data_IF_174118825900
#
_entry.id   IF_174118825900
#
_cell.length_a   1.000
_cell.length_b   1.000
_cell.length_c   1.000
_cell.angle_alpha   90.00
_cell.angle_beta   90.00
_cell.angle_gamma   90.00
#
_symmetry.space_group_name_H-M   'P 1'
#
loop_
_entity.id
_entity.type
_entity.pdbx_description
1 polymer ?
#
# COMPACT_ATOMS: atom_id res chain seq x y z
N UNK A 1 87.13 -14.02 19.20
CA UNK A 1 85.79 -14.65 18.74
C UNK A 1 84.55 -13.61 18.73
N UNK A 2 84.50 -12.89 17.98
CA UNK A 2 83.45 -12.40 17.65
C UNK A 2 81.88 -12.74 16.21
N UNK A 3 81.36 -13.77 17.00
CA UNK A 3 80.27 -14.38 15.90
C UNK A 3 78.84 -13.11 15.95
N UNK A 4 78.97 -12.29 14.58
CA UNK A 4 78.18 -11.81 14.11
C UNK A 4 76.63 -12.56 13.49
N UNK A 5 76.12 -12.25 14.35
CA UNK A 5 74.26 -13.51 14.29
C UNK A 5 73.77 -12.05 13.17
N UNK A 6 74.07 -12.72 12.35
CA UNK A 6 72.74 -12.28 10.79
C UNK A 6 71.56 -13.36 10.94
N UNK A 7 70.73 -12.33 11.54
CA UNK A 7 69.12 -13.25 11.44
C UNK A 7 68.66 -12.62 10.21
N UNK A 8 68.08 -12.99 9.64
CA UNK A 8 67.55 -12.82 8.21
C UNK A 8 66.10 -12.14 8.33
N UNK A 9 65.64 -11.19 8.09
CA UNK A 9 64.47 -10.30 7.34
C UNK A 9 63.75 -10.90 6.23
N UNK A 10 63.17 -12.41 7.01
CA UNK A 10 61.92 -12.69 6.03
C UNK A 10 60.87 -13.27 7.15
N UNK A 11 60.07 -12.92 7.75
CA UNK A 11 59.23 -13.44 8.74
C UNK A 11 58.19 -12.28 9.29
N UNK A 12 58.27 -11.43 8.33
CA UNK A 12 57.08 -10.27 8.38
C UNK A 12 55.91 -9.88 7.15
N UNK A 13 55.52 -10.39 6.78
CA UNK A 13 54.94 -10.17 5.91
C UNK A 13 53.06 -10.77 6.36
N UNK A 14 53.17 -11.45 7.26
CA UNK A 14 51.86 -12.60 7.00
C UNK A 14 50.53 -11.88 7.73
N UNK A 15 51.38 -10.43 8.90
CA UNK A 15 50.30 -9.67 9.67
C UNK A 15 49.65 -8.98 8.78
N UNK A 16 49.99 -8.27 8.27
CA UNK A 16 49.95 -7.11 7.20
C UNK A 16 48.71 -7.56 5.90
N UNK A 17 49.26 -9.05 5.50
CA UNK A 17 48.15 -9.24 4.19
C UNK A 17 47.39 -10.16 5.07
N UNK A 18 47.30 -11.11 6.56
CA UNK A 18 45.61 -11.03 6.85
C UNK A 18 44.71 -10.43 7.45
N UNK A 19 45.50 -8.85 8.18
CA UNK A 19 44.95 -7.70 8.45
C UNK A 19 44.36 -7.20 7.28
N UNK A 20 44.57 -7.46 5.71
CA UNK A 20 44.00 -6.73 4.48
C UNK A 20 43.05 -7.61 4.29
N UNK A 21 43.02 -9.05 3.99
CA UNK A 21 42.04 -10.17 3.53
C UNK A 21 40.58 -10.19 4.75
N UNK A 22 41.11 -9.40 6.29
CA UNK A 22 39.85 -9.34 7.15
C UNK A 22 38.87 -8.10 6.91
N UNK A 23 39.77 -6.97 5.98
CA UNK A 23 39.10 -5.83 5.68
C UNK A 23 38.29 -6.08 4.88
N UNK A 24 39.02 -6.72 3.83
CA UNK A 24 37.97 -6.81 2.63
C UNK A 24 36.67 -7.87 2.72
N UNK A 25 36.96 -9.41 3.54
CA UNK A 25 36.16 -9.74 3.88
C UNK A 25 34.61 -8.97 4.71
N UNK A 26 35.30 -7.77 5.51
CA UNK A 26 34.08 -7.36 6.37
C UNK A 26 33.27 -6.08 5.40
N UNK A 27 33.85 -6.16 4.04
CA UNK A 27 33.68 -5.02 3.44
C UNK A 27 32.26 -5.69 2.45
N UNK A 28 32.66 -7.09 2.02
CA UNK A 28 32.07 -7.51 1.32
C UNK A 28 30.46 -8.31 2.14
N UNK A 29 31.00 -8.59 3.32
CA UNK A 29 29.34 -9.07 3.97
C UNK A 29 29.13 -7.85 4.50
N UNK A 30 29.14 -6.31 4.82
CA UNK A 30 28.64 -5.47 4.99
C UNK A 30 27.91 -5.11 3.37
N UNK A 31 28.58 -4.78 2.26
CA UNK A 31 27.83 -4.07 1.84
C UNK A 31 26.44 -5.51 0.95
N UNK A 32 26.94 -7.04 0.87
CA UNK A 32 25.81 -8.07 0.72
C UNK A 32 24.70 -7.88 2.04
N UNK A 33 25.15 -7.83 2.94
CA UNK A 33 24.35 -7.18 4.34
C UNK A 33 22.99 -6.37 3.89
N UNK A 34 23.57 -4.76 3.43
CA UNK A 34 22.85 -3.48 3.14
C UNK A 34 22.18 -4.29 2.05
N UNK A 35 22.50 -4.64 0.68
CA UNK A 35 21.66 -5.14 -0.20
C UNK A 35 20.38 -5.85 0.29
N UNK A 36 20.57 -7.21 1.42
CA UNK A 36 19.97 -8.16 1.64
C UNK A 36 18.49 -7.11 2.84
N UNK A 37 19.32 -6.57 3.30
CA UNK A 37 17.77 -5.56 3.79
C UNK A 37 16.86 -4.64 3.28
N UNK A 38 17.45 -3.91 2.18
CA UNK A 38 16.55 -3.10 1.34
C UNK A 38 15.87 -4.16 0.14
N UNK A 39 16.28 -5.09 0.27
CA UNK A 39 15.20 -6.02 -0.19
C UNK A 39 14.07 -6.79 0.38
N UNK A 40 14.52 -7.52 1.75
CA UNK A 40 14.23 -7.67 2.09
C UNK A 40 12.95 -6.59 2.97
N UNK A 41 12.68 -5.24 3.40
CA UNK A 41 12.51 -4.25 3.57
C UNK A 41 10.84 -4.27 2.40
N UNK A 42 11.58 -4.24 1.15
CA UNK A 42 11.02 -3.82 -0.22
C UNK A 42 9.66 -5.21 0.13
N UNK A 43 9.84 -6.34 0.31
CA UNK A 43 9.22 -7.46 -0.02
C UNK A 43 8.02 -7.38 1.17
N UNK A 44 8.63 -6.84 3.00
CA UNK A 44 7.46 -6.84 3.69
C UNK A 44 6.66 -5.74 3.57
N UNK A 45 7.21 -4.78 2.75
CA UNK A 45 6.01 -3.64 2.59
C UNK A 45 5.12 -4.14 1.20
N UNK A 46 5.74 -4.52 0.24
CA UNK A 46 4.56 -5.88 -0.62
C UNK A 46 3.77 -6.04 0.15
N UNK A 47 4.20 -7.11 0.97
CA UNK A 47 3.56 -8.31 1.57
C UNK A 47 1.98 -6.89 2.51
N UNK A 48 2.56 -6.26 3.17
CA UNK A 48 2.00 -5.72 4.33
C UNK A 48 0.75 -4.52 3.09
N UNK A 49 0.81 -4.13 2.17
CA UNK A 49 0.08 -3.55 1.23
C UNK A 49 -0.55 -4.86 0.76
N UNK A 50 -0.53 -5.40 0.16
CA UNK A 50 -0.93 -6.67 -0.22
C UNK A 50 -1.96 -7.01 0.85
N UNK A 51 -2.00 -6.88 2.26
CA UNK A 51 -2.54 -7.17 3.03
C UNK A 51 -4.24 -6.66 3.32
N UNK A 52 -3.02 -5.25 3.35
CA UNK A 52 -4.43 -4.01 3.64
C UNK A 52 -5.31 -3.57 2.51
N UNK A 53 -4.88 -4.08 1.34
CA UNK A 53 -5.56 -4.04 0.41
C UNK A 53 -6.89 -5.07 0.29
N UNK A 54 -6.63 -6.79 0.27
CA UNK A 54 -7.42 -7.14 1.07
C UNK A 54 -7.99 -7.13 2.36
N UNK A 55 -7.83 -6.94 2.91
CA UNK A 55 -9.00 -6.20 4.55
C UNK A 55 -9.33 -4.84 3.89
N UNK A 56 -9.47 -3.89 2.45
CA UNK A 56 -10.27 -2.95 2.10
C UNK A 56 -10.91 -3.59 1.44
N UNK A 57 -10.84 -4.15 0.73
CA UNK A 57 -11.53 -5.71 -0.64
C UNK A 57 -12.88 -6.21 0.38
N UNK A 58 -12.32 -7.12 1.04
CA UNK A 58 -13.33 -7.84 1.90
C UNK A 58 -14.29 -6.85 2.89
N UNK A 59 -13.50 -5.73 3.13
CA UNK A 59 -14.94 -5.20 4.01
C UNK A 59 -15.85 -4.12 3.31
N UNK A 60 -15.15 -3.83 1.96
CA UNK A 60 -16.45 -3.27 0.74
C UNK A 60 -17.10 -4.54 0.60
N UNK A 61 -16.70 -5.76 -0.33
CA UNK A 61 -17.58 -6.67 -0.48
C UNK A 61 -18.92 -7.29 0.80
N UNK A 62 -18.16 -7.24 1.83
CA UNK A 62 -18.86 -7.66 3.18
C UNK A 62 -20.10 -6.78 3.37
N UNK A 63 -19.87 -5.45 3.18
CA UNK A 63 -20.66 -4.58 3.33
C UNK A 63 -21.76 -4.41 2.02
N UNK A 64 -21.06 -4.22 1.14
CA UNK A 64 -22.37 -4.53 -0.03
C UNK A 64 -23.24 -5.81 -0.17
N UNK A 65 -22.61 -6.61 0.34
CA UNK A 65 -23.57 -8.04 0.42
C UNK A 65 -24.10 -8.13 1.46
N UNK A 66 -24.02 -6.89 2.23
CA UNK A 66 -25.89 -6.45 3.22
C UNK A 66 -25.14 -7.33 4.67
N UNK A 67 -23.97 -7.48 5.13
CA UNK A 67 -23.76 -8.20 6.59
C UNK A 67 -23.16 -7.41 7.35
N UNK A 68 -24.27 -6.05 6.99
CA UNK A 68 -24.01 -4.68 8.07
C UNK A 68 -22.72 -4.30 7.82
N UNK A 69 -22.88 -2.91 8.69
CA UNK A 69 -21.91 -2.00 8.70
C UNK A 69 -20.28 -2.65 9.03
N UNK A 70 -19.50 -2.24 8.53
CA UNK A 70 -17.64 -3.06 8.68
C UNK A 70 -17.35 -1.58 8.81
N UNK A 71 -16.32 -1.80 10.26
CA UNK A 71 -15.16 -1.04 10.53
C UNK A 71 -13.87 -1.34 10.38
N UNK A 72 -13.03 -0.74 9.50
CA UNK A 72 -11.63 -1.34 9.71
C UNK A 72 -10.84 0.10 9.66
N UNK A 73 -9.34 -0.07 9.84
CA UNK A 73 -7.84 0.34 10.49
C UNK A 73 -7.50 0.29 8.96
N UNK A 74 -7.36 1.01 7.78
CA UNK A 74 -6.85 1.33 7.08
C UNK A 74 -5.17 1.97 7.02
N UNK A 75 -3.96 1.40 7.38
CA UNK A 75 -2.73 1.77 7.70
C UNK A 75 -1.61 1.21 7.27
N UNK A 76 -0.59 1.96 5.95
CA UNK A 76 0.78 1.25 5.75
C UNK A 76 1.94 1.48 6.33
N UNK A 77 2.19 1.64 7.70
CA UNK A 77 2.87 1.77 8.41
C UNK A 77 4.05 2.76 7.97
N UNK A 78 5.13 2.32 8.13
CA UNK A 78 6.26 2.73 7.37
C UNK A 78 6.65 2.63 5.96
N UNK A 79 5.73 1.91 5.72
CA UNK A 79 5.91 1.56 3.71
C UNK A 79 5.17 2.44 3.00
N UNK A 80 4.41 3.44 3.51
CA UNK A 80 3.97 4.73 3.29
C UNK A 80 4.93 5.68 3.82
N UNK A 81 5.60 6.16 2.44
CA UNK A 81 6.28 7.71 2.13
C UNK A 81 5.26 9.09 2.53
N UNK A 82 4.15 8.76 1.69
CA UNK A 82 2.91 9.94 2.16
C UNK A 82 1.92 9.68 1.04
N UNK A 83 0.87 9.63 1.50
CA UNK A 83 -0.76 9.08 0.56
C UNK A 83 -1.39 10.43 0.08
N UNK A 84 -0.79 11.12 -0.74
CA UNK A 84 -1.59 12.12 -1.18
C UNK A 84 -2.61 12.37 -1.96
N UNK A 85 -3.45 13.20 -2.42
CA UNK A 85 -4.73 13.02 -3.80
C UNK A 85 -3.98 12.85 -4.67
N UNK A 86 -4.99 11.43 -4.65
CA UNK A 86 -5.05 10.83 -6.41
C UNK A 86 -4.44 11.81 -7.76
N UNK A 87 -5.73 13.24 -7.78
CA UNK A 87 -5.25 14.27 -8.24
C UNK A 87 -4.29 14.47 -9.30
N UNK A 88 -3.96 14.00 -10.56
CA UNK A 88 -2.55 13.92 -10.99
C UNK A 88 -1.21 13.40 -10.69
N UNK A 89 -1.86 12.18 -10.24
CA UNK A 89 -0.71 11.21 -10.05
C UNK A 89 -0.56 10.77 -11.41
N UNK A 90 0.93 10.78 -11.62
CA UNK A 90 1.19 10.26 -12.90
C UNK A 90 2.68 9.53 -12.41
N UNK A 91 3.03 8.63 -12.70
CA UNK A 91 4.08 7.27 -12.72
C UNK A 91 5.36 7.92 -13.02
N UNK A 92 5.24 8.66 -14.22
CA UNK A 92 6.29 9.55 -14.84
C UNK A 92 6.69 11.21 -14.04
N UNK A 93 5.90 11.33 -13.29
CA UNK A 93 6.20 12.59 -12.58
C UNK A 93 7.06 12.22 -11.68
N UNK A 94 8.50 12.96 -11.55
CA UNK A 94 9.59 12.75 -10.62
C UNK A 94 9.26 12.81 -9.18
N UNK A 95 8.24 12.76 -8.83
CA UNK A 95 8.06 12.82 -7.39
C UNK A 95 7.69 11.33 -6.58
N UNK A 96 9.21 11.06 -5.56
CA UNK A 96 9.14 9.83 -5.67
C UNK A 96 8.59 9.11 -4.24
N UNK A 97 8.06 10.07 -3.97
CA UNK A 97 7.18 9.86 -2.75
C UNK A 97 5.01 9.65 -2.52
N UNK A 98 5.05 9.60 -3.84
CA UNK A 98 3.41 9.86 -4.08
C UNK A 98 3.25 8.09 -4.12
N UNK A 99 1.97 8.09 -3.28
CA UNK A 99 1.36 6.99 -3.37
C UNK A 99 -0.57 7.46 -3.40
N UNK A 100 -0.90 6.60 -4.19
CA UNK A 100 -2.32 6.65 -4.08
C UNK A 100 -3.12 5.34 -4.58
N UNK A 101 -4.19 5.61 -4.02
CA UNK A 101 -5.05 4.22 -3.49
C UNK A 101 -6.66 4.49 -4.02
N UNK A 102 -7.22 4.02 -5.18
CA UNK A 102 -8.28 4.12 -5.59
C UNK A 102 -9.37 3.02 -6.40
N UNK A 103 -10.54 2.65 -6.16
CA UNK A 103 -11.29 2.14 -6.76
C UNK A 103 -11.50 2.15 -8.10
N UNK A 104 -11.29 1.75 -9.01
CA UNK A 104 -11.30 1.35 -10.36
C UNK A 104 -12.62 0.53 -11.05
N UNK A 105 -13.67 1.21 -11.73
CA UNK A 105 -14.19 0.60 -12.55
C UNK A 105 -13.60 -0.36 -14.28
N UNK A 106 -13.76 -1.34 -14.37
CA UNK A 106 -12.77 -1.73 -15.93
C UNK A 106 -14.22 -2.26 -16.23
N UNK A 107 -13.91 -2.17 -17.58
CA UNK A 107 -14.86 -3.11 -19.19
C UNK A 107 -14.46 -3.35 -19.56
N UNK A 108 -13.01 -3.90 -19.83
CA UNK A 108 -12.54 -4.61 -20.29
C UNK A 108 -12.29 -6.39 -19.51
N UNK A 109 -12.82 -7.17 -20.57
CA UNK A 109 -12.96 -8.83 -20.01
C UNK A 109 -11.60 -9.00 -19.47
N UNK A 110 -10.61 -9.04 -20.66
CA UNK A 110 -9.25 -9.48 -20.47
C UNK A 110 -8.66 -8.67 -19.24
N UNK A 111 -8.64 -7.48 -18.71
CA UNK A 111 -7.94 -7.29 -17.39
C UNK A 111 -9.30 -7.76 -16.44
N UNK A 112 -10.42 -7.90 -16.16
CA UNK A 112 -11.21 -8.62 -15.15
C UNK A 112 -10.92 -10.16 -15.10
N UNK A 113 -10.85 -10.44 -16.99
CA UNK A 113 -10.41 -12.49 -16.44
C UNK A 113 -8.85 -12.50 -15.82
N UNK A 114 -7.85 -11.69 -15.67
CA UNK A 114 -6.60 -11.46 -15.18
C UNK A 114 -6.60 -11.34 -13.74
N UNK A 115 -7.37 -10.38 -13.14
CA UNK A 115 -7.01 -9.74 -11.92
C UNK A 115 -8.59 -10.47 -10.97
N UNK A 116 -9.71 -11.04 -11.75
CA UNK A 116 -10.66 -11.72 -10.86
C UNK A 116 -10.87 -12.95 -10.64
N UNK A 117 -10.06 -13.57 -12.02
CA UNK A 117 -9.97 -15.09 -12.25
C UNK A 117 -11.50 -15.52 -12.59
N UNK A 118 -11.92 -14.20 -13.49
CA UNK A 118 -13.53 -14.80 -13.80
C UNK A 118 -13.53 -13.98 -15.24
N UNK A 119 -14.17 -14.36 -16.09
CA UNK A 119 -14.57 -13.67 -17.12
C UNK A 119 -15.92 -12.98 -17.31
N UNK A 120 -15.64 -11.80 -17.00
CA UNK A 120 -16.94 -10.62 -16.81
C UNK A 120 -16.40 -9.38 -17.61
N UNK A 121 -17.79 -9.41 -17.93
CA UNK A 121 -18.00 -7.60 -18.76
C UNK A 121 -17.74 -6.75 -18.35
N UNK A 122 -17.85 -6.33 -16.89
CA UNK A 122 -17.26 -5.34 -16.04
C UNK A 122 -16.93 -6.37 -14.45
N UNK A 123 -15.58 -5.12 -14.00
CA UNK A 123 -15.41 -5.59 -12.57
C UNK A 123 -14.77 -4.32 -11.85
N UNK A 124 -14.89 -4.48 -10.41
CA UNK A 124 -14.09 -3.51 -10.01
C UNK A 124 -12.89 -3.97 -9.55
N UNK A 125 -11.95 -3.10 -9.13
CA UNK A 125 -10.42 -3.37 -8.98
C UNK A 125 -10.00 -2.30 -7.88
N UNK A 126 -9.54 -2.59 -6.63
CA UNK A 126 -8.47 -1.60 -6.26
C UNK A 126 -7.33 -1.45 -6.23
N UNK A 127 -6.80 -0.12 -6.99
CA UNK A 127 -5.28 -0.10 -7.53
C UNK A 127 -4.76 0.58 -6.70
N UNK A 128 -3.36 -0.11 -6.31
CA UNK A 128 -2.21 0.84 -5.52
C UNK A 128 -0.99 1.20 -6.52
N UNK A 129 -0.93 2.52 -6.40
CA UNK A 129 0.18 3.38 -7.29
C UNK A 129 1.42 3.81 -6.49
N UNK A 130 2.08 3.70 -6.90
CA UNK A 130 3.89 4.16 -6.06
C UNK A 130 4.52 4.31 -7.08
N UNK A 131 5.66 5.47 -6.62
CA UNK A 131 7.32 5.27 -7.25
C UNK A 131 7.81 4.26 -6.99
N UNK A 132 7.75 3.68 -5.65
CA UNK A 132 8.90 2.64 -5.09
C UNK A 132 8.65 1.45 -5.04
N UNK A 133 7.25 1.17 -5.06
CA UNK A 133 6.61 -0.12 -4.78
C UNK A 133 6.20 -0.51 -6.51
N UNK A 134 5.91 -2.05 -6.78
CA UNK A 134 5.01 -2.43 -8.14
C UNK A 134 3.83 -1.64 -7.66
N UNK A 135 3.07 -1.73 -8.89
CA UNK A 135 1.23 -1.09 -8.67
C UNK A 135 1.06 -2.80 -8.53
N UNK A 136 0.11 -2.61 -7.24
CA UNK A 136 -0.71 -3.47 -7.15
C UNK A 136 -2.13 -3.70 -7.10
N UNK A 137 -2.80 -4.38 -7.71
CA UNK A 137 -4.36 -4.31 -8.76
C UNK A 137 -5.22 -5.58 -7.43
N UNK A 138 -6.42 -5.33 -6.98
CA UNK A 138 -6.85 -6.28 -6.17
C UNK A 138 -8.45 -6.14 -6.40
N UNK A 139 -8.68 -7.53 -7.26
CA UNK A 139 -9.57 -7.33 -7.97
C UNK A 139 -10.80 -7.26 -6.12
N UNK A 140 -12.14 -6.32 -6.36
CA UNK A 140 -13.35 -6.50 -5.70
C UNK A 140 -14.49 -6.90 -6.10
N UNK A 141 -15.17 -7.80 -5.63
CA UNK A 141 -16.34 -8.59 -5.48
C UNK A 141 -17.77 -7.70 -5.52
N UNK A 142 -17.62 -6.62 -5.63
CA UNK A 142 -18.59 -5.83 -5.87
C UNK A 142 -19.49 -5.29 -7.49
N UNK A 143 -20.52 -4.83 -7.25
CA UNK A 143 -21.09 -4.29 -8.93
C UNK A 143 -20.75 -3.32 -9.01
N UNK A 144 -19.73 -3.25 -10.36
CA UNK A 144 -18.92 -2.17 -10.83
C UNK A 144 -20.45 -0.32 -10.95
N UNK A 145 -21.79 -0.58 -10.80
CA UNK A 145 -22.46 0.40 -10.92
C UNK A 145 -22.81 0.52 -9.31
N UNK A 146 -21.94 0.37 -8.10
CA UNK A 146 -22.18 0.52 -6.66
C UNK A 146 -21.19 1.87 -6.84
N UNK A 147 -22.41 2.78 -6.03
CA UNK A 147 -21.86 4.42 -5.86
C UNK A 147 -21.37 4.80 -4.96
N UNK A 148 -20.10 5.53 -4.60
CA UNK A 148 -19.79 5.91 -3.75
C UNK A 148 -20.21 7.75 -3.36
N UNK A 149 -21.38 8.10 -2.72
CA UNK A 149 -21.47 9.48 -2.66
C UNK A 149 -20.19 10.36 -2.13
N UNK A 150 -20.11 11.87 -2.67
CA UNK A 150 -19.03 12.64 -2.27
C UNK A 150 -19.58 13.58 -1.27
N UNK A 151 -20.68 13.78 -1.03
CA UNK A 151 -21.67 15.10 -0.15
C UNK A 151 -22.21 14.29 0.43
N UNK A 152 -22.62 14.40 2.09
CA UNK A 152 -23.36 13.84 2.89
C UNK A 152 -25.31 14.01 1.91
N UNK A 153 -26.17 12.93 2.03
CA UNK A 153 -27.58 13.35 1.85
C UNK A 153 -28.63 12.77 2.59
N UNK A 154 -29.61 11.87 2.14
CA UNK A 154 -30.83 11.42 2.20
C UNK A 154 -30.31 10.30 2.78
N UNK A 155 -29.32 9.92 1.29
CA UNK A 155 -28.84 8.15 1.74
C UNK A 155 -27.82 7.72 2.53
N UNK A 156 -26.53 9.23 2.38
CA UNK A 156 -25.66 8.76 3.54
C UNK A 156 -25.56 10.25 4.49
N UNK A 157 -26.31 9.64 5.56
CA UNK A 157 -26.76 10.54 6.61
C UNK A 157 -24.80 11.49 6.78
N UNK A 158 -24.78 13.48 7.35
CA UNK A 158 -23.95 13.64 7.66
C UNK A 158 -23.28 13.24 9.27
N UNK A 159 -21.75 12.72 8.96
CA UNK A 159 -21.32 12.14 10.34
C UNK A 159 -20.06 13.25 10.70
N UNK A 160 -20.31 14.40 10.09
CA UNK A 160 -19.14 15.34 10.50
C UNK A 160 -19.13 15.30 12.53
N UNK A 161 -20.28 15.55 13.10
CA UNK A 161 -20.21 15.18 14.38
C UNK A 161 -19.73 14.54 15.35
N UNK A 162 -20.00 13.24 14.73
CA UNK A 162 -18.97 11.99 14.87
C UNK A 162 -17.70 11.91 14.82
N UNK A 163 -16.82 12.82 13.92
CA UNK A 163 -15.58 13.16 13.75
C UNK A 163 -14.97 12.26 12.82
N UNK A 164 -16.34 12.07 11.59
CA UNK A 164 -16.27 10.92 10.34
C UNK A 164 -16.43 12.14 8.99
N UNK A 165 -15.79 12.23 8.10
CA UNK A 165 -15.57 12.54 6.67
C UNK A 165 -16.56 11.66 5.45
N UNK A 166 -17.23 11.87 5.50
CA UNK A 166 -17.68 10.80 3.75
C UNK A 166 -16.39 10.95 2.74
N UNK A 167 -16.05 9.93 2.20
CA UNK A 167 -15.15 9.78 1.17
C UNK A 167 -15.79 9.20 0.10
N UNK A 168 -15.32 9.58 -0.84
CA UNK A 168 -15.32 8.83 -2.24
C UNK A 168 -13.97 7.99 -2.77
N UNK A 169 -14.65 6.42 -2.54
CA UNK A 169 -13.08 5.57 -2.76
C UNK A 169 -12.57 5.81 -4.56
N UNK A 170 -13.79 5.73 -5.10
CA UNK A 170 -13.40 6.16 -6.66
C UNK A 170 -12.25 7.16 -6.90
N UNK A 171 -12.36 8.03 -6.24
CA UNK A 171 -11.33 9.03 -6.57
C UNK A 171 -10.29 9.02 -5.58
N UNK A 172 -10.06 8.50 -4.17
CA UNK A 172 -8.78 8.17 -3.30
C UNK A 172 -9.36 7.56 -2.10
N UNK A 173 -8.10 6.46 -1.83
CA UNK A 173 -8.65 6.05 -0.17
C UNK A 173 -7.30 6.33 0.62
N UNK A 174 -7.93 6.86 1.51
CA UNK A 174 -6.68 7.67 2.55
C UNK A 174 -6.16 6.77 3.45
N UNK A 175 -5.45 7.17 4.52
CA UNK A 175 -4.85 6.08 5.29
C UNK A 175 -5.75 6.73 6.78
N UNK A 176 -6.35 5.62 7.47
CA UNK A 176 -7.31 5.98 8.74
C UNK A 176 -8.15 5.38 8.84
N UNK A 177 -9.16 5.61 10.18
CA UNK A 177 -10.60 4.92 10.61
C UNK A 177 -11.49 4.67 9.71
N UNK A 178 -11.56 4.01 9.02
CA UNK A 178 -13.14 3.78 7.80
C UNK A 178 -14.18 2.94 8.89
N UNK A 179 -15.74 3.61 8.45
CA UNK A 179 -16.64 3.24 8.93
C UNK A 179 -17.43 3.09 7.32
N UNK A 180 -17.63 1.52 6.82
CA UNK A 180 -18.35 1.30 5.66
C UNK A 180 -19.57 1.22 5.92
N UNK A 181 -20.75 2.06 5.19
CA UNK A 181 -22.13 1.51 5.82
C UNK A 181 -23.11 1.41 4.08
N UNK A 182 -23.76 0.47 4.08
CA UNK A 182 -24.71 0.11 3.17
C UNK A 182 -25.73 0.93 3.21
N UNK A 183 -26.10 2.14 2.62
CA UNK A 183 -27.32 3.07 2.20
C UNK A 183 -28.47 1.50 2.04
N UNK A 184 -29.40 1.76 2.92
CA UNK A 184 -30.37 1.30 1.90
C UNK A 184 -31.67 2.44 1.95
N UNK A 185 -31.52 1.86 -0.05
CA UNK A 185 -32.78 2.74 -0.80
C UNK A 185 -33.87 1.66 -1.17
N UNK A 186 -34.92 2.07 -1.38
CA UNK A 186 -35.92 1.14 -1.93
C UNK A 186 -36.16 1.23 -3.40
N UNK A 187 -35.67 2.74 -3.45
CA UNK A 187 -35.43 3.35 -4.96
C UNK A 187 -34.45 3.30 -5.73
N UNK A 188 -33.33 3.07 -4.97
CA UNK A 188 -32.24 3.22 -5.89
C UNK A 188 -31.84 1.85 -6.63
N UNK A 189 -31.82 2.27 -8.01
CA UNK A 189 -31.20 1.03 -9.13
C UNK A 189 -29.65 0.48 -8.47
N UNK A 190 -29.00 1.16 -7.91
CA UNK A 190 -28.10 0.89 -7.22
C UNK A 190 -27.32 0.55 -6.29
N UNK A 191 -26.37 -0.45 -6.06
CA UNK A 191 -25.90 -0.59 -4.29
C UNK A 191 -25.17 0.78 -4.13
N UNK A 192 -25.59 1.71 -2.83
CA UNK A 192 -24.99 2.66 -2.36
C UNK A 192 -24.31 2.10 -0.99
N UNK A 193 -22.93 2.99 -1.34
CA UNK A 193 -22.03 2.86 -0.26
C UNK A 193 -21.54 3.40 0.55
N UNK A 194 -21.78 4.17 1.38
CA UNK A 194 -21.37 5.15 2.13
C UNK A 194 -19.80 5.17 3.43
N UNK A 195 -18.56 5.51 2.52
CA UNK A 195 -17.58 5.27 2.87
C UNK A 195 -17.65 6.55 3.92
N UNK A 196 -17.25 6.41 5.29
CA UNK A 196 -16.97 7.45 6.24
C UNK A 196 -15.50 7.01 6.69
N UNK A 197 -14.62 8.00 6.70
CA UNK A 197 -13.25 8.10 7.08
C UNK A 197 -13.09 9.17 8.57
N UNK A 198 -12.51 8.52 9.63
CA UNK A 198 -12.39 9.28 11.14
C UNK A 198 -10.97 10.15 11.11
N UNK A 199 -11.34 11.26 11.20
CA UNK A 199 -10.55 13.04 11.04
C UNK A 199 -9.98 12.42 12.49
N UNK A 200 -9.01 12.66 12.17
CA UNK A 200 -7.47 12.68 12.85
C UNK A 200 -7.77 13.92 13.96
N UNK A 201 -8.40 15.01 13.02
CA UNK A 201 -8.50 16.53 14.13
C UNK A 201 -9.61 16.93 13.82
N UNK A 202 -10.19 17.91 15.00
CA UNK A 202 -11.39 18.35 15.05
C UNK A 202 -12.03 19.33 13.90
N UNK A 203 -11.10 19.39 12.47
CA UNK A 203 -11.25 20.19 11.93
C UNK A 203 -11.24 19.60 10.50
N UNK A 204 -12.14 18.49 9.76
CA UNK A 204 -12.31 18.19 8.85
C UNK A 204 -12.95 19.20 7.98
N UNK A 205 -11.92 19.76 7.10
CA UNK A 205 -12.41 21.02 5.72
C UNK A 205 -11.92 20.37 4.43
#
# INVERSE_FOLDING_TARGET
>A
MKKFFRMGEKAQESAPFELLIAVILMGFVLLVGYNAITQLKQQQCTSLIDAELNQLATSLENTTSGKGSSQFQFSLGECAAKVSDCQGFSANAGSKDIQCIRLIDSVDPYICSNFCSSARDACSLIQYESAQFQTQTKCVDISPSTVFPDSPGSQCPDRTADGYQLLNLNTEVKQGTYSLVKANSLTAAQPIVCAYVQCRTPNCA
#
